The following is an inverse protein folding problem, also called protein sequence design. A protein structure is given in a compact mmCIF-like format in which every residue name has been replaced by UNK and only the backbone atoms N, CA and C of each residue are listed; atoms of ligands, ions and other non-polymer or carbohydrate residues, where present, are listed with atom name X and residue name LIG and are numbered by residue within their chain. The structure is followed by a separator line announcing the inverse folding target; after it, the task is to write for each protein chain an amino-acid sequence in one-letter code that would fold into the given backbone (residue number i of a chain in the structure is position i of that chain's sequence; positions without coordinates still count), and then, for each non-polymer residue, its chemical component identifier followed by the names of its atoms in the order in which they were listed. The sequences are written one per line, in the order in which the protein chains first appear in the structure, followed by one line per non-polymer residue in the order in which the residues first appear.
data_IF_152347983032
#
_entry.id   IF_152347983032
#
_cell.length_a   1.000
_cell.length_b   1.000
_cell.length_c   1.000
_cell.angle_alpha   90.00
_cell.angle_beta   90.00
_cell.angle_gamma   90.00
#
_symmetry.space_group_name_H-M   'P 1'
#
loop_
_entity.id
_entity.type
_entity.pdbx_description
1 polymer ?
#
# COMPACT_ATOMS: atom_id res chain seq x y z
N UNK A 1 23.23 3.44 -3.49
CA UNK A 1 23.10 2.72 -2.63
C UNK A 1 22.28 2.66 -2.16
N UNK A 2 21.57 3.32 -1.15
CA UNK A 2 21.27 4.12 -0.17
C UNK A 2 19.62 4.35 -0.87
N UNK A 3 19.85 4.87 -1.67
CA UNK A 3 18.44 5.27 -2.53
C UNK A 3 17.92 3.41 -3.23
N UNK A 4 18.69 3.10 -3.55
CA UNK A 4 17.95 1.55 -4.26
C UNK A 4 17.55 0.67 -2.92
N UNK A 5 18.13 0.94 -1.67
CA UNK A 5 17.85 0.45 -0.08
C UNK A 5 16.45 0.57 0.01
N UNK A 6 16.06 2.11 0.23
CA UNK A 6 14.90 2.94 0.17
C UNK A 6 13.52 2.46 -0.93
N UNK A 7 13.97 2.39 -1.62
CA UNK A 7 12.97 1.29 -2.85
C UNK A 7 12.46 0.25 -2.51
N UNK A 8 13.70 -0.65 -2.03
CA UNK A 8 13.14 -2.18 -2.06
C UNK A 8 12.87 -1.91 -0.41
N UNK A 9 12.88 -1.65 0.65
CA UNK A 9 11.84 -1.41 1.82
C UNK A 9 10.57 -0.78 1.48
N UNK A 10 10.01 0.71 0.48
CA UNK A 10 9.16 0.96 0.12
C UNK A 10 8.23 -0.42 -0.47
N UNK A 11 8.85 -1.30 -1.46
CA UNK A 11 7.98 -2.42 -1.91
C UNK A 11 7.75 -3.21 -1.27
N UNK A 12 8.65 -4.01 -0.40
CA UNK A 12 8.13 -4.51 0.63
C UNK A 12 7.34 -3.77 1.44
N UNK A 13 7.27 -2.49 2.45
CA UNK A 13 6.26 -2.20 2.93
C UNK A 13 4.74 -2.17 2.60
N UNK A 14 5.32 -1.86 0.94
CA UNK A 14 3.44 -1.52 0.23
C UNK A 14 3.09 -2.54 0.09
N UNK A 15 3.65 -4.08 -0.52
CA UNK A 15 3.08 -5.49 -0.32
C UNK A 15 2.59 -5.74 0.73
N UNK A 16 3.44 -5.83 1.93
CA UNK A 16 2.74 -6.20 2.75
C UNK A 16 1.80 -5.17 3.28
N UNK A 17 1.52 -3.86 3.58
CA UNK A 17 0.28 -3.08 3.62
C UNK A 17 -1.02 -3.57 2.81
N UNK A 18 -0.70 -3.85 1.60
CA UNK A 18 -1.76 -4.33 0.21
C UNK A 18 -2.21 -5.41 1.00
N UNK A 19 -1.44 -6.40 0.80
CA UNK A 19 -1.92 -8.23 1.55
C UNK A 19 -2.66 -7.84 3.18
N UNK A 20 -2.63 -7.02 4.19
CA UNK A 20 -2.82 -7.04 5.21
C UNK A 20 -4.56 -6.33 4.87
N UNK A 21 -4.64 -4.96 4.26
CA UNK A 21 -5.53 -4.63 3.84
C UNK A 21 -6.55 -5.80 2.76
N UNK A 22 -5.65 -6.29 1.92
CA UNK A 22 -6.39 -7.40 0.93
C UNK A 22 -7.59 -8.13 2.26
N UNK A 23 -6.45 -9.09 2.84
CA UNK A 23 -6.79 -9.96 3.93
C UNK A 23 -8.10 -9.42 4.81
N UNK A 24 -8.16 -8.36 5.10
CA UNK A 24 -8.93 -7.71 6.10
C UNK A 24 -10.50 -7.19 5.13
N UNK A 25 -10.15 -6.87 3.79
CA UNK A 25 -11.59 -6.56 3.47
C UNK A 25 -12.08 -7.76 2.46
N UNK A 26 -11.38 -9.18 2.36
CA UNK A 26 -11.56 -10.40 1.84
C UNK A 26 -12.31 -11.09 3.23
N UNK A 27 -11.92 -10.86 4.49
CA UNK A 27 -12.27 -11.51 5.80
C UNK A 27 -13.76 -10.34 6.26
N UNK A 28 -13.85 -9.64 5.93
CA UNK A 28 -15.32 -8.62 6.68
C UNK A 28 -15.94 -8.26 5.30
N UNK A 29 -15.88 -8.36 4.59
CA UNK A 29 -16.68 -8.47 3.20
C UNK A 29 -17.05 -9.93 2.02
N UNK A 30 -16.59 -10.73 2.12
CA UNK A 30 -16.45 -12.11 1.40
C UNK A 30 -17.10 -11.73 0.18
N UNK A 31 -15.68 -11.08 -0.62
CA UNK A 31 -15.92 -11.00 -2.15
C UNK A 31 -15.71 -11.92 -3.35
N UNK A 32 -16.68 -12.04 -4.23
CA UNK A 32 -17.40 -12.69 -5.11
C UNK A 32 -16.41 -12.49 -6.12
N UNK A 33 -15.24 -11.70 -6.50
CA UNK A 33 -14.29 -11.24 -7.66
C UNK A 33 -13.12 -10.75 -6.96
N UNK A 34 -12.25 -12.17 -6.08
CA UNK A 34 -10.80 -11.63 -5.68
C UNK A 34 -10.00 -10.99 -5.79
N UNK A 35 -9.61 -11.28 -7.06
CA UNK A 35 -9.08 -10.33 -8.36
C UNK A 35 -8.98 -9.05 -7.99
N UNK A 36 -10.26 -8.38 -8.40
CA UNK A 36 -10.83 -7.16 -8.27
C UNK A 36 -10.15 -6.16 -6.88
N UNK A 37 -10.71 -6.80 -5.66
CA UNK A 37 -10.32 -6.65 -4.72
C UNK A 37 -9.32 -6.04 -4.21
N UNK A 38 -8.46 -7.33 -4.36
CA UNK A 38 -6.87 -7.05 -4.54
C UNK A 38 -6.40 -6.04 -5.42
N UNK A 39 -6.55 -5.72 -6.30
CA UNK A 39 -6.02 -4.72 -7.19
C UNK A 39 -6.44 -3.39 -6.65
N UNK A 40 -7.96 -3.25 -5.81
CA UNK A 40 -8.20 -2.20 -5.31
C UNK A 40 -7.29 -1.73 -4.17
N UNK A 41 -7.09 -2.60 -3.40
CA UNK A 41 -6.55 -2.54 -2.47
C UNK A 41 -4.64 -2.24 -2.61
N UNK A 42 -4.59 -2.91 -3.70
CA UNK A 42 -2.93 -2.62 -3.88
C UNK A 42 -3.06 -0.83 -4.71
N UNK A 43 -3.94 -0.56 -5.34
CA UNK A 43 -4.15 0.77 -5.82
C UNK A 43 -4.42 1.73 -4.15
N UNK A 44 -5.40 1.26 -3.21
CA UNK A 44 -5.33 2.22 -2.42
C UNK A 44 -4.27 2.67 -1.65
N UNK A 45 -3.63 1.53 -1.28
CA UNK A 45 -2.41 1.04 -0.53
C UNK A 45 -1.26 2.33 -1.10
N UNK A 46 -1.13 2.22 -2.05
CA UNK A 46 -0.33 2.70 -3.32
C UNK A 46 -0.36 4.12 -2.86
N UNK A 47 -1.80 4.89 -2.89
CA UNK A 47 -2.59 6.28 -2.80
C UNK A 47 -2.11 5.99 -1.36
N UNK A 48 -2.83 5.73 -0.40
CA UNK A 48 -2.68 5.90 0.99
C UNK A 48 -0.97 6.40 1.38
N UNK A 49 0.06 5.51 0.80
CA UNK A 49 1.29 5.49 0.89
C UNK A 49 2.25 6.87 -0.02
N UNK A 50 1.96 6.83 -0.94
CA UNK A 50 2.21 8.04 -2.50
C UNK A 50 1.52 9.78 -1.26
N UNK A 51 0.57 9.51 -0.44
CA UNK A 51 -0.06 10.68 0.17
C UNK A 51 0.94 10.63 1.40
N UNK A 52 1.14 10.00 1.76
CA UNK A 52 1.71 9.79 3.64
C UNK A 52 3.19 10.28 3.21
N UNK A 53 3.49 10.11 1.97
CA UNK A 53 4.83 10.34 1.65
C UNK A 53 5.10 11.95 0.95
N UNK A 54 4.15 12.41 0.79
CA UNK A 54 3.85 13.73 -0.07
C UNK A 54 3.81 14.44 1.19
N UNK A 55 2.86 14.44 2.42
CA UNK A 55 2.67 15.16 3.45
C UNK A 55 3.84 15.11 4.22
N UNK A 56 4.90 14.12 4.47
CA UNK A 56 5.91 13.80 4.99
C UNK A 56 7.18 15.34 4.13
N UNK A 57 6.74 15.18 2.96
CA UNK A 57 7.62 16.44 2.43
C UNK A 57 6.80 17.50 2.63
N UNK A 58 5.83 17.91 2.66
CA UNK A 58 5.36 19.43 3.00
C UNK A 58 5.51 19.61 4.84
N UNK A 59 5.62 18.91 5.64
CA UNK A 59 5.75 19.43 6.70
C UNK A 59 7.37 19.06 7.42
N UNK A 60 9.06 19.45 6.15
CA UNK A 60 9.85 20.01 6.16
C UNK A 60 10.47 21.56 5.93
N UNK A 61 9.55 22.33 5.76
CA UNK A 61 9.58 23.81 5.74
C UNK A 61 9.08 24.68 6.79
#
# INVERSE_FOLDING_TARGET
MIAFVSILVYIIVLFSLSTLLFFSLTFVLGTQEPMIAFLLTLIAAHLLLNTLGGLRKVNKY
#
